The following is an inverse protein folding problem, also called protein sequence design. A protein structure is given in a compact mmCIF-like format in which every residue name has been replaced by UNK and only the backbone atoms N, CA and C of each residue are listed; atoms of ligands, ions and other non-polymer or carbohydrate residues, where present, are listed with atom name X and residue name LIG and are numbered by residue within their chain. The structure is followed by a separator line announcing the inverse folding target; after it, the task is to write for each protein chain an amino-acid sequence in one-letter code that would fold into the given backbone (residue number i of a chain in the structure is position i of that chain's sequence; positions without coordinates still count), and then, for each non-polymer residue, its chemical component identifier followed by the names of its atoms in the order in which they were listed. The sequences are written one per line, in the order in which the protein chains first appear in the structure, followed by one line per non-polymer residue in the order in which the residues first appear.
data_IF_319661672604
#
_entry.id   IF_319661672604
#
_cell.length_a   1.000
_cell.length_b   1.000
_cell.length_c   1.000
_cell.angle_alpha   90.00
_cell.angle_beta   90.00
_cell.angle_gamma   90.00
#
_symmetry.space_group_name_H-M   'P 1'
#
loop_
_entity.id
_entity.type
_entity.pdbx_description
1 polymer ?
#
# COMPACT_ATOMS: atom_id res chain seq x y z
N UNK A 1 2.09 4.10 -20.62
CA UNK A 1 3.06 4.40 -19.28
C UNK A 1 2.28 5.12 -18.64
N UNK A 2 2.95 4.38 -17.19
CA UNK A 2 2.05 4.39 -15.56
C UNK A 2 3.50 5.20 -14.67
N UNK A 3 3.56 6.33 -14.44
CA UNK A 3 4.08 6.72 -13.28
C UNK A 3 3.01 7.09 -11.89
N UNK A 4 4.15 6.27 -10.95
CA UNK A 4 3.04 5.73 -9.23
C UNK A 4 3.69 6.20 -8.64
N UNK A 5 3.96 7.12 -7.76
CA UNK A 5 4.26 7.29 -6.72
C UNK A 5 3.62 7.04 -4.91
N UNK A 6 3.65 6.35 -4.58
CA UNK A 6 3.89 5.90 -3.61
C UNK A 6 3.94 6.60 -2.34
N UNK A 7 3.15 7.26 -2.06
CA UNK A 7 3.57 8.21 -1.28
C UNK A 7 1.67 8.73 0.07
N UNK A 8 1.86 8.78 0.85
CA UNK A 8 0.61 8.75 1.96
C UNK A 8 -0.34 10.26 2.22
N UNK A 9 0.44 11.03 2.07
CA UNK A 9 -0.04 12.55 2.25
C UNK A 9 -1.15 12.81 1.58
N UNK A 10 -1.55 12.49 0.42
CA UNK A 10 -2.61 12.93 -0.68
C UNK A 10 -4.02 12.31 -0.57
N UNK A 11 -3.38 10.93 -1.23
CA UNK A 11 -4.54 9.81 -1.29
C UNK A 11 -4.91 8.67 -0.32
N UNK A 12 -6.54 8.34 -0.14
CA UNK A 12 -6.63 7.38 0.74
C UNK A 12 -6.36 6.20 0.53
N UNK A 13 -5.97 6.32 -0.50
CA UNK A 13 -5.18 4.70 -1.05
C UNK A 13 -3.44 4.50 -1.04
N UNK A 14 -3.03 5.55 -0.82
CA UNK A 14 -1.76 5.97 -0.15
C UNK A 14 -0.45 5.87 -1.20
N UNK A 15 -1.10 6.19 -2.69
CA UNK A 15 -0.71 6.60 -3.73
C UNK A 15 -1.48 7.29 -4.66
N UNK A 16 -0.36 8.12 -5.36
CA UNK A 16 -0.98 8.65 -6.90
C UNK A 16 -0.34 8.27 -7.96
N UNK A 17 -1.29 8.17 -8.54
CA UNK A 17 -1.32 7.24 -10.25
C UNK A 17 -1.62 8.65 -11.41
N UNK A 18 -0.26 8.87 -11.90
CA UNK A 18 -0.53 9.44 -13.51
C UNK A 18 -0.32 8.69 -14.82
N UNK A 19 -0.86 8.76 -15.60
CA UNK A 19 -1.07 7.88 -17.11
C UNK A 19 -0.36 8.88 -18.30
N UNK A 20 0.27 8.09 -18.35
CA UNK A 20 1.10 8.96 -19.86
C UNK A 20 1.07 7.89 -20.97
N UNK A 21 0.27 8.23 -21.78
CA UNK A 21 -0.06 7.20 -22.97
C UNK A 21 0.81 7.60 -23.84
N UNK A 22 1.13 6.64 -24.91
CA UNK A 22 1.92 6.22 -25.87
C UNK A 22 3.51 6.62 -25.77
N UNK A 23 3.94 6.85 -24.37
CA UNK A 23 5.15 6.79 -24.27
C UNK A 23 5.67 5.61 -23.30
N UNK A 24 6.85 5.31 -23.61
CA UNK A 24 7.60 4.44 -22.90
C UNK A 24 8.85 4.79 -22.23
N UNK A 25 8.83 4.01 -21.11
CA UNK A 25 9.48 4.55 -19.97
C UNK A 25 11.26 4.69 -20.42
N UNK A 26 11.26 4.35 -21.04
CA UNK A 26 12.73 4.81 -21.87
C UNK A 26 12.80 6.33 -23.16
N UNK A 27 11.53 6.12 -23.62
CA UNK A 27 11.02 7.44 -24.54
C UNK A 27 10.62 8.67 -23.16
N UNK A 28 10.01 8.63 -22.05
CA UNK A 28 9.91 9.54 -21.24
C UNK A 28 11.17 9.93 -20.77
N UNK A 29 12.26 8.99 -20.45
CA UNK A 29 13.65 9.73 -20.00
C UNK A 29 14.23 10.28 -20.97
N UNK A 30 14.29 9.96 -22.07
CA UNK A 30 14.77 10.50 -23.68
C UNK A 30 13.95 12.29 -23.74
N UNK A 31 12.83 11.91 -23.36
CA UNK A 31 11.93 13.48 -23.59
C UNK A 31 12.89 14.32 -22.40
N UNK A 32 12.95 13.56 -21.27
CA UNK A 32 13.42 14.66 -20.59
C UNK A 32 14.87 15.31 -20.49
N UNK A 33 15.89 14.56 -21.17
CA UNK A 33 16.99 14.43 -21.63
C UNK A 33 17.03 15.80 -22.61
N UNK A 34 15.67 16.46 -23.05
CA UNK A 34 16.06 16.65 -23.86
C UNK A 34 15.48 18.57 -23.31
N UNK A 35 15.04 18.80 -22.07
CA UNK A 35 14.04 19.73 -21.43
C UNK A 35 15.25 20.83 -21.09
N UNK A 36 15.16 21.96 -21.44
CA UNK A 36 15.94 23.25 -21.10
C UNK A 36 15.84 23.23 -19.34
N UNK A 37 14.74 22.95 -19.01
CA UNK A 37 13.93 23.24 -17.21
C UNK A 37 13.53 21.87 -17.17
N UNK A 38 14.14 21.05 -16.11
CA UNK A 38 14.32 19.54 -16.11
C UNK A 38 13.04 19.46 -14.87
N UNK A 39 13.49 20.24 -14.01
CA UNK A 39 12.09 20.43 -12.78
C UNK A 39 11.13 21.22 -12.98
N UNK A 40 10.72 21.74 -13.78
CA UNK A 40 9.66 22.48 -13.77
C UNK A 40 8.83 21.39 -14.87
N UNK A 41 9.55 20.65 -15.82
CA UNK A 41 9.26 19.62 -17.17
C UNK A 41 8.96 18.19 -16.24
N UNK A 42 9.40 18.07 -15.16
CA UNK A 42 8.79 16.75 -14.37
C UNK A 42 7.74 17.21 -13.52
N UNK A 43 7.78 18.08 -12.88
CA UNK A 43 6.24 18.88 -11.99
C UNK A 43 5.16 18.94 -13.20
N UNK A 44 5.30 19.45 -14.28
CA UNK A 44 4.08 19.66 -15.42
C UNK A 44 3.74 17.86 -16.01
N UNK A 45 4.69 17.11 -15.70
CA UNK A 45 4.25 15.91 -16.31
C UNK A 45 3.51 14.73 -14.82
N UNK A 46 4.09 15.10 -14.15
CA UNK A 46 4.06 14.08 -13.17
C UNK A 46 3.12 14.68 -11.71
N UNK A 47 2.65 15.78 -12.03
CA UNK A 47 1.74 16.89 -10.63
C UNK A 47 2.63 17.22 -9.58
N UNK A 48 3.80 17.20 -9.82
CA UNK A 48 4.54 17.70 -8.26
C UNK A 48 5.92 17.00 -8.82
N UNK A 49 5.83 15.38 -9.21
CA UNK A 49 7.11 14.44 -9.25
C UNK A 49 7.67 14.31 -7.95
N UNK A 50 8.03 12.92 -7.63
CA UNK A 50 9.24 12.93 -6.38
C UNK A 50 10.47 13.72 -6.55
N UNK A 51 10.59 14.48 -4.94
CA UNK A 51 11.76 15.09 -4.88
C UNK A 51 12.91 14.26 -5.90
N UNK A 52 13.92 15.18 -6.13
CA UNK A 52 15.61 14.72 -6.66
C UNK A 52 15.32 13.90 -8.36
N UNK A 53 13.95 13.73 -8.58
CA UNK A 53 14.15 12.88 -9.66
C UNK A 53 14.44 13.61 -11.16
N UNK A 54 14.53 15.59 -10.96
CA UNK A 54 15.26 16.13 -12.12
C UNK A 54 16.74 15.96 -12.20
N UNK A 55 17.32 15.35 -11.22
CA UNK A 55 18.71 15.48 -11.07
C UNK A 55 19.04 14.64 -11.79
N UNK A 56 18.73 13.77 -12.49
CA UNK A 56 19.35 12.91 -13.68
C UNK A 56 19.14 14.18 -14.90
N UNK A 57 18.20 14.65 -15.34
CA UNK A 57 18.33 15.23 -16.37
C UNK A 57 19.09 16.74 -16.09
N UNK A 58 19.45 17.48 -14.78
CA UNK A 58 20.09 18.34 -14.54
C UNK A 58 21.40 17.75 -14.71
N UNK A 59 22.30 16.49 -14.53
CA UNK A 59 23.23 15.47 -14.19
C UNK A 59 23.59 15.50 -15.98
N UNK A 60 22.60 15.28 -16.98
CA UNK A 60 23.13 15.32 -18.03
C UNK A 60 23.36 16.33 -19.20
N UNK A 61 22.35 17.51 -19.03
CA UNK A 61 23.32 18.89 -19.15
C UNK A 61 24.55 19.61 -18.62
N UNK A 62 24.70 19.11 -17.73
CA UNK A 62 25.39 19.52 -16.83
C UNK A 62 27.13 19.14 -17.37
N UNK A 63 26.57 17.61 -17.38
CA UNK A 63 28.03 16.51 -17.85
C UNK A 63 27.94 16.39 -19.43
N UNK A 64 27.10 16.75 -19.94
CA UNK A 64 26.66 16.83 -21.52
C UNK A 64 26.86 15.06 -21.62
N UNK A 65 25.95 14.58 -21.39
CA UNK A 65 26.18 12.80 -20.87
C UNK A 65 25.06 12.55 -22.32
N UNK A 66 25.35 11.69 -22.63
CA UNK A 66 25.06 10.84 -24.03
C UNK A 66 23.50 10.44 -23.63
N UNK A 67 21.88 10.94 -24.15
CA UNK A 67 20.88 10.27 -24.40
C UNK A 67 20.84 8.87 -24.22
N UNK A 68 19.79 7.99 -23.44
CA UNK A 68 20.42 6.38 -23.62
C UNK A 68 19.65 6.16 -24.46
N UNK A 69 20.26 4.95 -25.56
CA UNK A 69 20.19 4.38 -26.51
C UNK A 69 18.88 3.31 -25.49
N UNK A 70 19.12 2.39 -24.91
CA UNK A 70 18.56 1.54 -24.15
C UNK A 70 18.50 1.09 -22.88
N UNK A 71 17.57 0.56 -22.11
CA UNK A 71 17.26 0.57 -20.89
C UNK A 71 18.30 0.04 -19.67
N UNK A 72 19.25 -0.77 -20.73
CA UNK A 72 20.59 -0.86 -19.46
C UNK A 72 21.28 0.13 -19.92
N UNK A 73 21.33 1.34 -20.55
CA UNK A 73 22.40 2.52 -20.73
C UNK A 73 21.26 3.47 -19.59
N UNK A 74 20.44 3.46 -19.71
CA UNK A 74 19.57 4.16 -18.47
C UNK A 74 19.74 3.74 -17.54
N UNK A 75 19.67 2.33 -16.64
CA UNK A 75 19.89 1.76 -15.54
C UNK A 75 21.50 2.78 -15.02
N UNK A 76 22.45 2.58 -16.18
CA UNK A 76 23.67 2.61 -15.84
C UNK A 76 23.86 4.62 -15.60
N UNK A 77 23.14 5.08 -16.01
CA UNK A 77 22.95 6.72 -15.94
C UNK A 77 22.16 6.63 -14.77
N UNK A 78 21.00 6.13 -14.43
CA UNK A 78 20.34 6.27 -13.23
C UNK A 78 20.91 6.09 -12.05
N UNK A 79 21.78 4.82 -11.84
CA UNK A 79 22.73 4.72 -11.07
C UNK A 79 23.99 5.81 -10.52
N UNK A 80 24.80 5.94 -11.74
CA UNK A 80 25.64 7.31 -11.34
C UNK A 80 25.25 8.21 -10.93
N UNK A 81 23.96 8.63 -11.65
CA UNK A 81 23.62 10.20 -11.68
C UNK A 81 22.05 10.27 -11.08
N UNK A 82 21.48 9.70 -10.96
CA UNK A 82 19.79 9.86 -9.95
C UNK A 82 20.55 9.93 -8.78
N UNK A 83 20.08 11.44 -7.98
CA UNK A 83 20.11 11.53 -6.63
C UNK A 83 18.43 11.29 -6.23
N UNK A 84 18.89 10.14 -5.62
CA UNK A 84 17.95 9.64 -4.04
C UNK A 84 18.15 9.62 -2.77
N UNK A 85 17.30 10.16 -1.78
CA UNK A 85 17.97 9.55 -0.43
C UNK A 85 17.36 8.37 0.09
N UNK A 86 18.25 7.18 -0.74
CA UNK A 86 18.15 5.92 -0.34
C UNK A 86 19.94 5.34 -0.71
N UNK A 87 19.98 4.36 -0.11
CA UNK A 87 21.42 3.66 -0.70
C UNK A 87 20.86 2.30 -1.30
N UNK A 88 20.16 2.33 -1.20
CA UNK A 88 19.21 1.36 -2.17
C UNK A 88 19.57 1.32 -3.89
N UNK A 89 20.01 0.94 -5.35
CA UNK A 89 20.09 1.25 -6.38
C UNK A 89 18.89 1.54 -7.03
N UNK A 90 18.76 2.29 -8.01
CA UNK A 90 17.42 2.12 -8.78
C UNK A 90 17.67 0.96 -10.10
N UNK A 91 15.91 0.39 -9.52
CA UNK A 91 15.51 -1.16 -10.12
C UNK A 91 15.56 -1.28 -11.36
N UNK A 92 16.00 -0.82 -12.43
CA UNK A 92 16.02 -0.69 -13.86
C UNK A 92 15.58 -2.19 -14.64
N UNK A 93 14.59 -2.49 -15.01
CA UNK A 93 13.88 -3.61 -15.63
C UNK A 93 13.98 -3.32 -17.41
N UNK A 94 13.28 -4.05 -18.04
CA UNK A 94 13.15 -4.05 -19.58
C UNK A 94 11.57 -3.09 -20.14
N UNK A 95 11.07 -3.00 -18.70
CA UNK A 95 9.58 -2.35 -18.85
C UNK A 95 9.45 -1.09 -17.62
N UNK A 96 10.19 -1.40 -16.77
CA UNK A 96 10.03 -0.68 -15.38
C UNK A 96 11.20 0.36 -15.21
N UNK A 97 11.04 1.28 -14.40
CA UNK A 97 12.17 1.80 -13.07
C UNK A 97 11.45 2.38 -12.36
N UNK A 98 12.27 1.65 -11.10
CA UNK A 98 11.60 1.35 -9.70
C UNK A 98 12.44 1.90 -8.83
N UNK A 99 12.30 3.38 -7.95
CA UNK A 99 13.24 3.74 -7.19
C UNK A 99 12.46 4.03 -5.71
N UNK A 100 13.48 3.74 -4.72
CA UNK A 100 13.39 4.10 -3.26
C UNK A 100 13.96 5.28 -3.23
N UNK A 101 13.17 6.21 -2.38
CA UNK A 101 13.50 7.08 -1.86
C UNK A 101 13.67 7.26 -0.69
N UNK A 102 13.80 8.35 0.30
CA UNK A 102 12.95 9.19 1.30
C UNK A 102 13.12 11.04 0.96
N UNK A 103 12.25 11.32 2.21
CA UNK A 103 12.53 12.97 2.17
C UNK A 103 12.75 13.23 3.89
N UNK A 104 13.98 12.66 4.21
CA UNK A 104 14.29 12.77 5.45
C UNK A 104 13.44 12.32 6.76
N UNK A 105 12.09 12.10 6.62
CA UNK A 105 11.19 12.02 7.40
C UNK A 105 10.20 10.78 7.25
N UNK A 106 10.28 10.41 5.76
CA UNK A 106 9.39 9.49 5.57
C UNK A 106 9.89 8.45 4.44
N UNK A 107 9.65 7.14 4.16
CA UNK A 107 10.31 6.25 2.76
C UNK A 107 8.97 6.56 2.31
N UNK A 108 9.88 6.39 0.51
CA UNK A 108 9.10 7.09 -0.55
C UNK A 108 9.44 6.17 -1.56
N UNK A 109 8.41 5.58 -2.74
CA UNK A 109 8.79 5.16 -3.92
C UNK A 109 8.25 4.99 -4.96
N UNK A 110 9.07 5.31 -6.20
CA UNK A 110 8.00 5.51 -7.16
C UNK A 110 8.47 4.97 -8.19
N UNK A 111 7.71 4.57 -9.62
CA UNK A 111 7.63 3.55 -9.93
C UNK A 111 7.57 4.36 -11.77
N UNK A 112 8.37 3.67 -12.56
CA UNK A 112 7.61 4.10 -14.00
C UNK A 112 7.17 2.37 -14.63
N UNK A 113 6.22 2.49 -14.72
CA UNK A 113 5.56 1.17 -15.98
C UNK A 113 4.84 1.18 -17.30
N UNK A 114 5.64 0.63 -18.35
CA UNK A 114 5.10 0.20 -19.67
C UNK A 114 3.57 -0.14 -19.01
N UNK A 115 2.81 0.35 -20.56
CA UNK A 115 1.50 -0.28 -20.43
C UNK A 115 1.94 -1.97 -20.98
N UNK A 116 2.43 -2.44 -21.82
CA UNK A 116 3.01 -3.88 -22.12
C UNK A 116 3.12 -4.56 -20.75
N UNK A 117 3.98 -3.83 -19.86
CA UNK A 117 4.37 -4.24 -18.32
C UNK A 117 3.33 -4.61 -17.51
N UNK A 118 2.10 -3.69 -17.45
CA UNK A 118 1.17 -3.85 -16.91
C UNK A 118 0.11 -4.90 -17.53
N UNK A 119 -0.42 -5.19 -18.60
CA UNK A 119 -0.82 -6.03 -18.91
C UNK A 119 -0.63 -7.23 -19.07
N UNK A 120 0.60 -7.53 -19.15
CA UNK A 120 1.46 -8.52 -18.59
C UNK A 120 1.60 -9.23 -17.84
N UNK A 121 1.62 -8.44 -16.68
CA UNK A 121 1.34 -8.63 -14.98
C UNK A 121 0.79 -8.28 -14.16
N UNK A 122 -1.01 -8.23 -14.48
CA UNK A 122 -2.02 -7.26 -13.71
C UNK A 122 -2.12 -7.87 -12.62
N UNK A 123 -1.79 -9.28 -12.14
CA UNK A 123 -1.58 -9.44 -10.72
C UNK A 123 -0.58 -9.05 -9.86
N UNK A 124 0.35 -8.17 -10.26
CA UNK A 124 1.41 -7.38 -9.65
C UNK A 124 0.95 -5.76 -9.83
N UNK A 125 0.30 -5.13 -10.41
CA UNK A 125 0.08 -3.66 -10.92
C UNK A 125 -1.37 -3.64 -10.78
N UNK A 126 -2.36 -4.57 -10.76
CA UNK A 126 -3.75 -4.06 -10.48
C UNK A 126 -4.53 -3.00 -9.41
N UNK A 127 -3.43 -2.95 -7.78
CA UNK A 127 -4.21 -2.34 -7.12
C UNK A 127 -2.93 -1.07 -7.32
N UNK A 128 -1.40 -1.15 -7.66
CA UNK A 128 -0.84 0.12 -8.32
C UNK A 128 -1.85 1.18 -9.24
N UNK A 129 -2.15 0.66 -10.07
CA UNK A 129 -2.79 1.14 -10.89
C UNK A 129 -4.35 2.08 -10.80
N UNK A 130 -5.19 0.95 -9.58
CA UNK A 130 -5.90 1.54 -9.10
C UNK A 130 -6.08 2.98 -8.75
N UNK A 131 -6.75 3.78 -9.07
CA UNK A 131 -6.46 5.09 -8.38
C UNK A 131 -7.64 6.09 -8.19
N UNK A 132 -8.79 4.99 -8.49
CA UNK A 132 -10.28 5.76 -7.22
C UNK A 132 -10.11 5.03 -5.56
N UNK A 133 -11.16 5.52 -5.21
CA UNK A 133 -11.28 5.22 -3.79
C UNK A 133 -12.93 5.24 -3.62
N UNK A 134 -13.63 4.34 -3.32
CA UNK A 134 -13.26 3.08 -2.69
C UNK A 134 -13.16 1.89 -3.66
N UNK A 135 -12.02 0.87 -3.45
CA UNK A 135 -11.98 -0.45 -3.77
C UNK A 135 -13.48 -0.97 -4.35
N UNK A 136 -13.83 -1.88 -5.39
CA UNK A 136 -15.06 -2.07 -6.08
C UNK A 136 -15.84 -3.48 -4.98
N UNK A 137 -17.17 -2.77 -4.67
CA UNK A 137 -17.93 -3.78 -3.04
C UNK A 137 -18.21 -5.17 -3.79
N UNK A 138 -18.60 -5.37 -4.55
CA UNK A 138 -18.89 -7.05 -5.22
C UNK A 138 -18.16 -8.25 -4.86
N UNK A 139 -18.98 -9.49 -5.28
CA UNK A 139 -18.40 -10.56 -4.53
C UNK A 139 -19.11 -11.55 -5.14
N UNK A 140 -18.51 -12.64 -4.88
CA UNK A 140 -18.78 -13.96 -5.59
C UNK A 140 -18.56 -15.07 -4.92
N UNK A 141 -19.64 -16.25 -4.89
CA UNK A 141 -19.39 -17.43 -3.99
C UNK A 141 -18.18 -18.43 -5.06
N UNK A 142 -17.05 -18.21 -4.51
CA UNK A 142 -16.24 -19.01 -5.35
C UNK A 142 -14.78 -18.85 -4.39
N UNK A 143 -14.24 -19.96 -4.98
CA UNK A 143 -12.42 -19.88 -3.83
C UNK A 143 -11.45 -19.05 -4.21
N UNK A 144 -10.69 -18.38 -3.45
CA UNK A 144 -9.47 -17.63 -3.95
C UNK A 144 -8.60 -18.03 -4.11
N UNK A 145 -7.68 -18.59 -4.50
CA UNK A 145 -6.24 -19.22 -4.63
C UNK A 145 -5.33 -18.09 -4.52
N UNK A 146 -3.84 -17.77 -3.75
CA UNK A 146 -3.34 -16.76 -3.91
C UNK A 146 -1.60 -17.51 -3.95
N UNK A 147 -0.80 -16.66 -4.02
CA UNK A 147 0.75 -17.13 -4.45
C UNK A 147 1.41 -16.41 -3.35
N UNK A 148 0.83 -15.74 -3.21
CA UNK A 148 1.79 -14.20 -2.15
C UNK A 148 2.01 -15.04 -0.64
N UNK A 149 3.30 -14.68 -0.22
CA UNK A 149 3.24 -14.96 1.28
C UNK A 149 2.46 -13.86 2.35
N UNK A 150 1.75 -14.47 3.50
CA UNK A 150 1.44 -14.12 4.09
C UNK A 150 1.10 -14.82 5.80
N UNK A 151 0.67 -13.89 6.64
CA UNK A 151 1.16 -14.13 7.91
C UNK A 151 -0.01 -15.20 8.62
N UNK A 152 0.01 -16.16 9.11
CA UNK A 152 -1.55 -17.17 9.36
C UNK A 152 -1.53 -17.06 10.39
N UNK A 153 -3.00 -16.48 11.12
CA UNK A 153 -3.45 -16.76 12.25
C UNK A 153 -3.74 -18.66 12.68
N UNK A 154 -3.41 -19.02 13.84
CA UNK A 154 -3.42 -20.21 14.10
C UNK A 154 -5.00 -20.34 14.53
N UNK A 155 -6.06 -21.36 14.01
CA UNK A 155 -7.59 -21.38 14.65
C UNK A 155 -8.24 -22.27 14.07
N UNK A 156 -8.68 -22.10 12.33
CA UNK A 156 -9.48 -22.70 11.53
C UNK A 156 -8.96 -23.44 10.69
N UNK A 157 -9.76 -24.55 9.96
CA UNK A 157 -8.83 -25.31 9.04
C UNK A 157 -10.67 -25.23 8.01
N UNK A 158 -11.70 -24.64 8.00
CA UNK A 158 -12.46 -24.14 7.27
C UNK A 158 -12.02 -24.13 5.83
N UNK A 159 -13.12 -24.04 4.67
CA UNK A 159 -13.15 -22.82 3.30
C UNK A 159 -12.88 -21.60 3.38
N UNK A 160 -12.09 -21.06 2.99
CA UNK A 160 -11.87 -19.83 1.96
C UNK A 160 -11.11 -18.98 3.35
N UNK A 161 -10.67 -17.59 3.57
CA UNK A 161 -10.07 -17.09 4.48
C UNK A 161 -10.51 -15.50 4.28
N UNK A 162 -10.38 -14.79 5.65
CA UNK A 162 -10.38 -13.31 6.21
C UNK A 162 -9.04 -12.84 5.80
N UNK A 163 -8.87 -11.98 4.76
CA UNK A 163 -7.41 -11.17 4.48
C UNK A 163 -7.26 -9.99 5.23
N UNK A 164 -6.28 -9.44 6.39
CA UNK A 164 -6.12 -8.11 6.83
C UNK A 164 -5.31 -7.62 6.35
N UNK A 165 -5.41 -6.36 5.48
CA UNK A 165 -3.73 -5.34 5.02
C UNK A 165 -4.15 -4.46 5.18
N UNK A 166 -3.11 -3.76 6.19
CA UNK A 166 -2.71 -2.68 6.96
C UNK A 166 -1.89 -1.78 5.82
N UNK A 167 -1.82 -0.73 5.29
CA UNK A 167 -0.79 -0.05 4.79
C UNK A 167 -0.41 1.16 5.80
N UNK A 168 0.14 1.36 6.88
CA UNK A 168 0.51 2.43 7.52
C UNK A 168 1.73 2.67 8.41
N UNK A 169 1.51 4.10 8.85
CA UNK A 169 3.75 3.76 9.38
C UNK A 169 3.27 2.87 10.64
N UNK A 170 4.69 1.84 10.32
CA UNK A 170 5.18 0.95 11.25
C UNK A 170 6.51 1.41 11.54
N UNK A 171 6.52 1.91 12.87
CA UNK A 171 7.80 2.47 13.35
C UNK A 171 8.49 0.93 14.18
N UNK A 172 7.71 -0.22 14.08
CA UNK A 172 8.73 -1.40 14.85
C UNK A 172 9.34 -2.51 13.98
N UNK A 173 9.77 -2.02 13.37
CA UNK A 173 10.55 -2.78 12.56
C UNK A 173 12.04 -1.93 12.66
N UNK A 174 13.04 -1.36 11.97
CA UNK A 174 14.26 -0.70 11.09
C UNK A 174 13.63 0.75 10.84
N UNK A 175 12.58 1.05 11.06
CA UNK A 175 12.19 2.42 10.65
C UNK A 175 11.33 3.06 9.14
N UNK A 176 11.19 1.75 8.56
CA UNK A 176 10.69 1.67 7.25
C UNK A 176 9.61 1.68 6.74
N UNK A 177 8.92 2.78 6.15
CA UNK A 177 7.12 2.78 6.03
C UNK A 177 6.57 1.84 4.83
N UNK A 178 7.80 1.41 3.99
CA UNK A 178 7.56 0.89 2.66
C UNK A 178 7.45 -0.98 2.92
N UNK A 179 8.45 -1.10 3.85
CA UNK A 179 8.76 -3.04 3.80
C UNK A 179 7.62 -3.22 5.03
N UNK A 180 6.76 -3.57 4.90
CA UNK A 180 5.82 -3.94 6.03
C UNK A 180 5.68 -4.93 6.14
N UNK A 181 4.81 -5.47 7.40
CA UNK A 181 4.90 -7.14 7.98
C UNK A 181 4.29 -7.92 6.91
N UNK A 182 3.69 -7.06 5.74
CA UNK A 182 2.99 -8.26 5.06
C UNK A 182 1.34 -8.34 5.56
N UNK A 183 0.06 -8.90 4.83
CA UNK A 183 -0.77 -9.11 5.24
C UNK A 183 -1.20 -10.63 6.29
N UNK A 184 -2.11 -10.19 6.85
CA UNK A 184 -3.05 -11.57 7.94
C UNK A 184 -3.55 -11.81 7.22
N UNK A 185 -3.46 -13.32 7.36
CA UNK A 185 -5.35 -14.10 7.16
C UNK A 185 -5.52 -15.24 8.20
N UNK A 186 -6.76 -15.01 8.22
CA UNK A 186 -7.48 -15.86 9.20
C UNK A 186 -8.27 -17.27 8.14
N UNK A 187 -7.85 -18.17 8.40
CA UNK A 187 -8.05 -19.55 7.65
C UNK A 187 -9.62 -19.50 7.86
N UNK A 188 -10.16 -20.40 6.88
CA UNK A 188 -11.51 -20.85 7.26
C UNK A 188 -12.73 -20.14 7.85
N UNK A 189 -12.57 -19.06 7.59
CA UNK A 189 -13.86 -17.59 7.93
C UNK A 189 -13.76 -16.87 6.42
N UNK A 190 -15.31 -16.32 6.74
CA UNK A 190 -15.72 -15.15 6.08
C UNK A 190 -15.45 -14.13 6.81
N UNK A 191 -15.56 -12.74 5.84
CA UNK A 191 -15.53 -11.32 6.62
C UNK A 191 -16.82 -11.33 7.79
N UNK A 192 -17.89 -11.51 7.33
CA UNK A 192 -19.00 -12.02 8.36
C UNK A 192 -19.26 -12.78 9.76
N UNK A 193 -18.14 -13.58 9.66
CA UNK A 193 -18.08 -14.63 11.05
C UNK A 193 -16.41 -14.02 11.73
N UNK A 194 -15.15 -12.91 11.10
CA UNK A 194 -14.45 -13.00 11.48
C UNK A 194 -14.22 -12.11 13.22
N UNK A 195 -15.83 -11.52 13.48
CA UNK A 195 -15.75 -10.82 14.63
C UNK A 195 -16.40 -11.29 15.51
N UNK A 196 -16.69 -12.56 15.20
CA UNK A 196 -17.04 -13.80 16.37
C UNK A 196 -15.78 -14.69 16.33
N UNK A 197 -15.53 -14.72 15.65
CA UNK A 197 -13.80 -15.36 15.87
C UNK A 197 -13.13 -14.89 16.71
N UNK A 198 -13.04 -13.34 16.12
CA UNK A 198 -11.89 -12.79 17.36
C UNK A 198 -12.38 -12.69 18.91
N UNK A 199 -13.61 -12.37 18.85
CA UNK A 199 -14.41 -12.07 20.40
C UNK A 199 -14.40 -13.64 20.84
N UNK A 200 -14.39 -14.98 20.12
CA UNK A 200 -13.96 -16.21 21.21
C UNK A 200 -12.59 -17.05 21.21
N UNK A 201 -11.83 -16.22 20.85
CA UNK A 201 -10.22 -16.67 21.07
C UNK A 201 -9.98 -16.46 22.19
N UNK A 202 -9.28 -17.44 22.60
CA UNK A 202 -8.41 -17.43 24.54
C UNK A 202 -7.70 -16.14 24.25
N UNK A 203 -7.51 -15.49 25.01
CA UNK A 203 -6.06 -14.62 25.36
C UNK A 203 -4.73 -14.87 25.14
N UNK A 204 -4.67 -16.30 25.86
CA UNK A 204 -3.11 -16.93 25.52
C UNK A 204 -3.23 -17.41 24.12
N UNK A 205 -3.68 -17.58 23.11
CA UNK A 205 -3.87 -17.53 21.67
C UNK A 205 -3.36 -16.58 20.93
N UNK A 206 -4.90 -15.64 21.47
CA UNK A 206 -4.37 -13.89 20.88
C UNK A 206 -3.30 -13.28 21.30
N UNK A 207 -2.48 -13.89 22.33
CA UNK A 207 -1.19 -13.31 22.07
C UNK A 207 -0.22 -13.42 21.91
N UNK A 208 -0.04 -14.17 20.69
CA UNK A 208 0.68 -15.10 19.98
C UNK A 208 0.46 -14.56 18.43
N UNK A 209 -0.39 -14.01 18.17
CA UNK A 209 -1.08 -13.12 16.54
C UNK A 209 -0.16 -11.96 16.43
N UNK A 210 -0.16 -12.22 14.90
CA UNK A 210 0.64 -11.37 14.26
C UNK A 210 -0.11 -9.76 14.52
N UNK A 211 0.29 -8.19 15.40
CA UNK A 211 0.34 -7.09 15.61
C UNK A 211 -1.24 -6.89 14.84
N UNK A 212 -1.39 -7.22 13.73
CA UNK A 212 -2.73 -5.90 13.20
C UNK A 212 -3.61 -7.17 13.56
N UNK A 213 -3.66 -8.21 13.44
CA UNK A 213 -4.68 -9.14 14.33
C UNK A 213 -5.04 -9.32 16.07
N UNK A 214 -3.93 -8.91 16.53
CA UNK A 214 -4.20 -8.05 17.71
C UNK A 214 -4.87 -6.94 18.40
N UNK A 215 -4.49 -5.66 17.48
CA UNK A 215 -5.09 -4.34 17.13
C UNK A 215 -6.80 -4.74 16.69
N UNK A 216 -6.36 -5.53 16.01
CA UNK A 216 -8.19 -5.50 15.15
C UNK A 216 -8.90 -6.58 16.52
N UNK A 217 -8.58 -7.44 17.46
CA UNK A 217 -9.13 -7.61 18.05
C UNK A 217 -9.37 -6.97 19.43
N UNK A 218 -8.45 -5.90 19.58
CA UNK A 218 -8.58 -4.63 20.56
C UNK A 218 -9.51 -3.77 20.38
N UNK A 219 -9.54 -3.44 18.73
CA UNK A 219 -10.44 -2.48 18.47
C UNK A 219 -12.42 -3.34 18.65
N UNK A 220 -12.29 -4.51 18.94
CA UNK A 220 -12.97 -5.03 18.81
C UNK A 220 -14.48 -5.29 20.35
N UNK A 221 -15.00 -4.41 20.35
CA UNK A 221 -15.88 -4.86 21.13
C UNK A 221 -16.49 -5.98 21.54
N UNK A 222 -16.81 -6.07 23.28
CA UNK A 222 -16.84 -7.28 23.90
C UNK A 222 -18.35 -8.09 23.28
N UNK A 223 -18.64 -9.11 22.25
CA UNK A 223 -19.79 -9.79 21.79
C UNK A 223 -20.08 -8.98 20.47
N UNK A 224 -19.41 -7.93 20.22
CA UNK A 224 -19.64 -7.20 18.53
C UNK A 224 -19.42 -8.56 17.51
N UNK A 225 -20.34 -8.09 16.99
CA UNK A 225 -20.54 -8.89 15.03
C UNK A 225 -20.11 -8.41 14.25
N UNK A 226 -20.04 -7.14 14.33
CA UNK A 226 -20.38 -5.91 13.19
C UNK A 226 -18.08 -5.86 13.43
N UNK A 227 -17.73 -6.41 12.26
CA UNK A 227 -16.29 -6.04 12.39
C UNK A 227 -16.25 -4.30 11.85
N UNK A 228 -16.97 -3.87 10.96
CA UNK A 228 -16.66 -2.57 10.67
C UNK A 228 -17.17 -1.39 11.96
N UNK A 229 -17.70 -1.99 13.09
CA UNK A 229 -17.27 -1.36 13.82
C UNK A 229 -15.85 -1.09 14.53
N UNK A 230 -15.06 -2.14 14.62
CA UNK A 230 -14.08 -2.00 14.62
C UNK A 230 -12.74 -1.08 13.83
N UNK A 231 -13.10 -1.10 12.44
CA UNK A 231 -12.47 -0.27 11.74
C UNK A 231 -13.19 1.12 12.17
N UNK A 232 -14.81 1.61 12.13
CA UNK A 232 -14.82 2.81 12.57
C UNK A 232 -14.43 3.45 13.91
N UNK A 233 -13.69 2.40 15.30
CA UNK A 233 -13.03 2.92 15.61
C UNK A 233 -11.54 3.16 15.65
N UNK A 234 -11.14 2.22 14.78
CA UNK A 234 -9.37 2.54 14.13
C UNK A 234 -9.56 3.87 14.03
N UNK A 235 -10.86 4.37 12.73
CA UNK A 235 -10.75 5.55 12.36
C UNK A 235 -10.44 6.84 13.43
N UNK A 236 -10.77 6.76 14.66
CA UNK A 236 -11.25 7.23 15.34
C UNK A 236 -9.75 7.61 16.28
N UNK A 237 -8.75 6.70 15.98
CA UNK A 237 -7.84 6.53 16.75
C UNK A 237 -6.79 7.80 16.04
N UNK A 238 -6.08 8.46 17.22
CA UNK A 238 -5.23 9.57 17.26
C UNK A 238 -3.72 9.28 17.22
N UNK A 239 -3.04 10.13 16.44
CA UNK A 239 -1.78 10.06 16.37
C UNK A 239 -1.30 9.08 15.39
N UNK A 240 0.39 8.95 14.75
CA UNK A 240 0.52 8.20 13.70
C UNK A 240 0.41 6.83 14.14
N UNK A 241 0.96 6.57 15.46
CA UNK A 241 1.03 4.81 15.81
C UNK A 241 -0.40 4.74 16.71
N UNK A 242 -1.44 4.54 16.27
CA UNK A 242 -2.58 4.53 16.57
C UNK A 242 -2.76 3.40 17.20
N UNK A 243 -1.99 2.51 18.09
CA UNK A 243 -1.77 1.21 18.80
C UNK A 243 -2.68 1.20 20.50
N UNK A 244 -3.48 0.98 20.34
CA UNK A 244 -4.26 0.98 21.83
C UNK A 244 -2.78 0.61 23.05
N UNK A 245 -2.95 1.25 23.92
CA UNK A 245 -1.53 1.25 25.16
C UNK A 245 -1.77 0.19 25.67
N UNK A 246 -2.87 -0.95 25.65
CA UNK A 246 -3.01 -2.63 25.63
C UNK A 246 -3.61 -2.91 24.57
N UNK A 247 -2.79 -4.06 23.99
CA UNK A 247 -3.23 -4.62 23.12
C UNK A 247 -4.00 -5.83 23.43
N UNK A 248 -3.87 -6.43 24.41
CA UNK A 248 -4.99 -7.36 24.85
C UNK A 248 -6.21 -6.98 25.40
N UNK A 249 -6.40 -5.59 26.05
CA UNK A 249 -7.57 -4.98 26.56
C UNK A 249 -8.62 -4.89 25.08
N UNK A 250 -9.28 -4.94 26.16
CA UNK A 250 -10.95 -4.84 24.67
C UNK A 250 -11.36 -3.88 25.43
N UNK A 251 -12.76 -2.87 24.50
CA UNK A 251 -13.31 -1.83 24.81
C UNK A 251 -14.34 -2.57 25.77
N UNK A 252 -14.07 -1.96 27.12
CA UNK A 252 -15.35 -1.82 28.04
C UNK A 252 -16.29 -0.75 27.96
N UNK A 253 -17.63 -1.73 28.36
CA UNK A 253 -18.89 -0.62 28.10
C UNK A 253 -19.26 0.44 28.82
N UNK A 254 -19.11 1.50 28.72
CA UNK A 254 -19.22 2.88 29.32
C UNK A 254 -17.38 3.36 28.81
N UNK A 255 -16.66 3.11 28.17
CA UNK A 255 -15.46 3.93 27.95
C UNK A 255 -15.52 5.09 27.58
N UNK A 256 -14.61 6.44 27.45
CA UNK A 256 -15.08 7.15 27.30
C UNK A 256 -15.60 7.50 25.65
N UNK A 257 -16.37 7.87 25.25
CA UNK A 257 -15.96 8.38 23.90
C UNK A 257 -15.28 8.61 22.43
N UNK A 258 -14.53 7.91 21.72
CA UNK A 258 -13.76 8.18 21.26
C UNK A 258 -13.94 9.24 20.47
N UNK A 259 -13.25 10.56 19.91
CA UNK A 259 -13.70 11.76 19.19
C UNK A 259 -14.17 11.21 18.03
N UNK A 260 -14.64 12.73 17.23
CA UNK A 260 -15.05 12.38 16.11
C UNK A 260 -14.35 11.76 14.99
N UNK A 261 -14.49 11.41 13.98
CA UNK A 261 -13.18 10.96 12.81
C UNK A 261 -12.87 12.87 12.26
N UNK A 262 -11.83 12.92 11.76
CA UNK A 262 -11.34 13.87 10.88
C UNK A 262 -12.10 13.60 10.02
N UNK A 263 -12.78 14.78 8.89
CA UNK A 263 -13.59 14.81 7.60
C UNK A 263 -12.54 14.18 6.50
N UNK A 264 -11.33 14.15 6.57
CA UNK A 264 -10.97 13.68 5.65
C UNK A 264 -11.15 12.03 5.67
N UNK A 265 -10.57 11.45 7.02
CA UNK A 265 -11.02 10.08 7.06
C UNK A 265 -11.86 9.25 6.51
N UNK A 266 -11.90 8.16 5.84
CA UNK A 266 -12.82 7.51 4.78
C UNK A 266 -12.80 5.99 5.56
N UNK A 267 -14.38 5.48 5.40
CA UNK A 267 -14.95 4.44 5.72
C UNK A 267 -15.72 3.44 5.12
N UNK A 268 -15.52 2.53 4.30
CA UNK A 268 -16.73 1.78 3.12
C UNK A 268 -16.65 0.53 4.47
N UNK A 269 -17.78 -0.27 4.34
CA UNK A 269 -18.30 -1.18 4.58
C UNK A 269 -19.28 -1.86 3.63
N UNK A 270 -18.99 -2.97 2.83
CA UNK A 270 -19.63 -3.67 2.14
C UNK A 270 -19.77 -5.69 2.71
N UNK A 271 -20.52 -6.11 2.22
CA UNK A 271 -20.46 -7.62 3.09
C UNK A 271 -19.12 -8.46 3.28
N UNK A 272 -18.44 -8.24 1.64
CA UNK A 272 -17.02 -9.10 2.05
C UNK A 272 -15.88 -8.15 1.49
N UNK A 273 -16.26 -6.56 1.96
CA UNK A 273 -14.83 -6.16 1.99
C UNK A 273 -15.34 -4.98 2.92
N UNK A 274 -14.46 -4.30 4.22
CA UNK A 274 -14.58 -3.21 4.78
C UNK A 274 -12.99 -2.34 4.61
N UNK A 275 -12.76 -1.28 4.27
CA UNK A 275 -11.36 -0.59 4.17
C UNK A 275 -11.64 0.82 5.10
N UNK A 276 -11.04 1.21 5.20
CA UNK A 276 -10.69 2.80 5.77
C UNK A 276 -9.52 3.06 5.80
N UNK A 277 -9.75 4.64 5.00
CA UNK A 277 -8.29 5.41 4.90
C UNK A 277 -8.43 6.47 6.13
N UNK A 278 -7.38 6.15 7.30
CA UNK A 278 -7.76 6.93 8.17
C UNK A 278 -7.02 8.43 8.22
N UNK A 279 -7.48 9.20 8.11
CA UNK A 279 -6.76 11.14 7.83
C UNK A 279 -5.55 10.97 9.25
N UNK A 280 -4.72 11.25 9.50
CA UNK A 280 -4.00 11.76 10.41
C UNK A 280 -3.66 12.78 10.44
N UNK A 281 -2.73 13.57 9.30
CA UNK A 281 -2.61 15.17 9.19
C UNK A 281 -2.03 15.38 8.45
N UNK A 282 -1.26 16.22 7.76
CA UNK A 282 -1.17 16.93 6.48
C UNK A 282 0.39 16.24 6.43
N UNK A 283 1.28 16.05 6.97
CA UNK A 283 2.52 15.73 7.36
C UNK A 283 2.66 13.61 7.06
N UNK A 284 1.90 13.19 8.15
CA UNK A 284 1.47 11.57 7.95
C UNK A 284 0.53 11.02 7.12
N UNK A 285 -0.39 12.38 6.49
CA UNK A 285 -1.38 11.41 5.25
C UNK A 285 -2.74 10.51 6.32
N UNK A 286 -2.23 9.23 5.74
CA UNK A 286 -3.14 8.16 5.63
C UNK A 286 -2.37 7.28 6.23
N UNK A 287 -3.61 6.27 6.92
CA UNK A 287 -3.11 5.16 7.35
C UNK A 287 -4.25 4.34 7.08
N UNK A 288 -4.19 3.30 5.67
CA UNK A 288 -4.79 2.33 5.48
C UNK A 288 -5.47 1.17 6.08
N UNK A 289 -6.44 0.63 6.40
CA UNK A 289 -6.77 -1.09 6.52
C UNK A 289 -7.69 -1.53 5.89
N UNK A 290 -7.71 -2.82 4.89
CA UNK A 290 -8.50 -3.19 4.08
C UNK A 290 -8.44 -4.71 5.09
N UNK A 291 -9.80 -5.26 4.96
CA UNK A 291 -10.36 -6.70 5.37
C UNK A 291 -11.25 -6.90 4.47
N UNK A 292 -11.04 -7.91 3.67
CA UNK A 292 -11.50 -8.56 2.56
C UNK A 292 -11.28 -10.53 2.95
N UNK A 293 -12.47 -10.73 2.53
CA UNK A 293 -12.60 -12.18 2.44
C UNK A 293 -12.61 -12.82 1.02
N UNK A 294 -12.28 -14.30 1.26
CA UNK A 294 -11.98 -14.93 -0.50
C UNK A 294 -13.15 -15.06 -1.26
N UNK A 295 -14.48 -14.57 -0.76
CA UNK A 295 -15.44 -14.12 -2.08
C UNK A 295 -15.27 -13.01 -2.71
N UNK A 296 -14.85 -11.81 -1.68
CA UNK A 296 -14.05 -10.67 -2.64
C UNK A 296 -13.04 -10.95 -3.81
N UNK A 297 -12.30 -11.84 -3.10
CA UNK A 297 -10.71 -11.61 -3.72
C UNK A 297 -11.09 -12.50 -4.63
N UNK A 298 -12.19 -13.65 -4.87
CA UNK A 298 -12.49 -14.57 -6.10
C UNK A 298 -13.28 -13.28 -6.97
N UNK A 299 -13.97 -12.28 -6.60
CA UNK A 299 -14.42 -11.35 -7.36
C UNK A 299 -13.43 -10.74 -8.30
N UNK A 300 -12.31 -10.05 -7.48
CA UNK A 300 -10.88 -9.25 -7.85
C UNK A 300 -10.05 -9.94 -7.72
N UNK A 301 -9.45 -10.91 -8.47
CA UNK A 301 -8.47 -11.81 -8.12
C UNK A 301 -6.92 -10.79 -8.00
N UNK A 302 -7.27 -9.98 -9.10
CA UNK A 302 -5.61 -9.40 -9.58
C UNK A 302 -6.00 -8.04 -8.22
N UNK A 303 -6.89 -7.90 -8.07
CA UNK A 303 -6.76 -6.70 -7.01
C UNK A 303 -6.19 -7.40 -5.65
N UNK A 304 -6.55 -8.52 -5.16
CA UNK A 304 -6.36 -9.18 -4.42
C UNK A 304 -5.00 -9.61 -4.38
N UNK A 305 -4.63 -10.30 -5.32
CA UNK A 305 -2.78 -10.87 -5.33
C UNK A 305 -2.40 -9.31 -5.36
N UNK A 306 -2.14 -8.25 -5.77
CA UNK A 306 -1.19 -7.09 -6.14
C UNK A 306 -1.57 -6.10 -4.71
N UNK A 307 -2.63 -6.41 -3.94
CA UNK A 307 -2.49 -5.44 -2.98
C UNK A 307 -1.90 -6.52 -1.80
N UNK A 308 -2.45 -7.71 -1.77
CA UNK A 308 -1.25 -8.59 -0.81
C UNK A 308 -0.10 -8.31 -0.88
N UNK A 309 0.80 -8.38 -2.10
CA UNK A 309 1.57 -7.90 -2.98
C UNK A 309 2.58 -6.52 -2.19
N UNK A 310 1.50 -6.04 -2.83
CA UNK A 310 2.27 -4.19 -1.76
C UNK A 310 2.25 -4.38 -0.89
N UNK A 311 1.61 -5.15 0.30
CA UNK A 311 1.68 -5.01 1.57
C UNK A 311 2.59 -5.58 1.84
N UNK A 312 3.98 -6.47 1.07
CA UNK A 312 4.76 -6.95 2.32
C UNK A 312 6.52 -6.37 1.53
N UNK A 313 6.18 -5.63 0.43
CA UNK A 313 7.58 -4.96 -0.05
C UNK A 313 7.26 -3.64 -0.85
N UNK A 314 8.38 -3.58 -0.70
CA UNK A 314 8.60 -1.53 -1.64
C UNK A 314 8.50 -2.17 -3.06
N UNK A 315 9.12 -3.23 -3.90
CA UNK A 315 9.24 -3.01 -5.27
C UNK A 315 8.47 -4.41 -5.52
N UNK A 316 7.58 -4.01 -6.16
CA UNK A 316 5.80 -4.70 -6.72
C UNK A 316 6.70 -5.89 -7.16
N UNK A 317 7.68 -6.09 -7.99
CA UNK A 317 8.29 -7.14 -8.51
C UNK A 317 9.27 -7.65 -8.02
N UNK A 318 9.49 -8.16 -6.58
CA UNK A 318 10.34 -9.04 -5.96
C UNK A 318 9.61 -9.83 -4.87
N UNK A 319 9.53 -10.89 -4.81
CA UNK A 319 9.07 -12.34 -4.39
C UNK A 319 9.50 -13.49 -4.21
#
# INVERSE_FOLDING_TARGET
MYFIQRWREETPLGKRVTALPGVTVLDWFRQGWRQDDPEKWVGEQLDGGPYGLESIFERARERQLPEPETMDQLRELLIEHLWAESDDDPRVGWHTVRVRTNDDETDLAYYFVDDAMAADYPETFAFLLHDAWPLPGDAVDADFVHDVPVQTVAGSSGPGAVFSVRLGFDHRGDGTSLDLAGAVAFPGLTLPELAAHLDGAADADAGAWPHDARMLRALLGTGERDIAAALRRFARLYGYDPTPGDLTARPAAGEPALPEAHPRTLVRADPHLVQVARYIDDFWGYDQWFLFDSHWAAAHPLLARSLLRWAAHWDPCEF
#
